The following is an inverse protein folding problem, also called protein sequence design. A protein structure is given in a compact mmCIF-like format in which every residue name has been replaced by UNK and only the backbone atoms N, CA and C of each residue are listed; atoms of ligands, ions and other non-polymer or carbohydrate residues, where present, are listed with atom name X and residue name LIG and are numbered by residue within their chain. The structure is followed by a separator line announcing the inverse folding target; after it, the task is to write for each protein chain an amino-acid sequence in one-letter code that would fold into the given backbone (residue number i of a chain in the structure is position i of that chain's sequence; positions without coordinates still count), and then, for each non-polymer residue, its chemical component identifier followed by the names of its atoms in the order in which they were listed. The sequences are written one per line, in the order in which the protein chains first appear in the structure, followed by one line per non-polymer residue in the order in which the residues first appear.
data_IF_502023943452
#
_entry.id   IF_502023943452
#
_cell.length_a   1.000
_cell.length_b   1.000
_cell.length_c   1.000
_cell.angle_alpha   90.00
_cell.angle_beta   90.00
_cell.angle_gamma   90.00
#
_symmetry.space_group_name_H-M   'P 1'
#
loop_
_entity.id
_entity.type
_entity.pdbx_description
1 polymer ?
#
# COMPACT_ATOMS: atom_id res chain seq x y z
N UNK A 1 4.75 60.22 -55.98
CA UNK A 1 5.14 59.40 -56.46
C UNK A 1 6.73 58.85 -56.94
N UNK A 2 7.26 57.97 -56.39
CA UNK A 2 8.33 57.01 -56.59
C UNK A 2 8.01 55.85 -56.57
N UNK A 3 7.63 55.15 -58.17
CA UNK A 3 8.12 53.69 -58.59
C UNK A 3 9.47 54.25 -59.08
N UNK A 4 10.16 53.24 -59.59
CA UNK A 4 11.49 53.34 -60.17
C UNK A 4 12.41 53.28 -59.08
N UNK A 5 12.68 52.34 -58.10
CA UNK A 5 13.97 51.51 -57.64
C UNK A 5 13.52 50.07 -57.77
N UNK A 6 13.04 49.15 -58.31
CA UNK A 6 12.97 48.32 -58.37
C UNK A 6 14.21 47.40 -59.13
N UNK A 7 14.69 46.28 -58.47
CA UNK A 7 15.85 45.59 -58.75
C UNK A 7 16.94 46.15 -58.66
N UNK A 8 18.01 45.37 -57.57
CA UNK A 8 18.68 45.47 -56.97
C UNK A 8 18.40 44.33 -55.68
N UNK A 9 18.74 43.71 -55.15
CA UNK A 9 19.28 42.49 -54.04
C UNK A 9 18.30 40.87 -53.86
N UNK A 10 17.70 40.40 -55.17
CA UNK A 10 17.58 39.30 -55.32
C UNK A 10 18.87 38.25 -54.86
N UNK A 11 19.12 38.38 -53.91
CA UNK A 11 19.60 37.00 -53.38
C UNK A 11 19.79 36.26 -51.93
N UNK A 12 18.96 34.83 -51.79
CA UNK A 12 18.49 34.09 -50.39
C UNK A 12 17.73 34.65 -49.51
N UNK A 13 16.57 34.03 -49.19
CA UNK A 13 15.97 33.70 -48.13
C UNK A 13 16.63 33.07 -47.53
N UNK A 14 17.31 33.70 -46.60
CA UNK A 14 17.95 33.29 -45.29
C UNK A 14 16.56 31.62 -44.73
N UNK A 15 17.06 30.82 -45.00
CA UNK A 15 16.41 29.24 -44.06
C UNK A 15 16.55 29.48 -42.91
N UNK A 16 15.15 29.99 -42.40
CA UNK A 16 14.49 30.02 -41.08
C UNK A 16 14.37 28.00 -40.91
N UNK A 17 15.74 28.01 -40.59
CA UNK A 17 16.07 26.11 -40.09
C UNK A 17 14.55 26.05 -39.20
N UNK A 18 13.51 25.27 -39.71
CA UNK A 18 13.06 24.67 -38.34
C UNK A 18 13.21 24.24 -37.06
N UNK A 19 12.64 25.09 -36.05
CA UNK A 19 13.22 24.14 -34.86
C UNK A 19 13.47 22.54 -35.30
N UNK A 20 14.93 22.62 -34.86
CA UNK A 20 15.37 20.47 -35.07
C UNK A 20 14.50 20.39 -33.80
N UNK A 21 13.18 18.99 -34.37
CA UNK A 21 12.40 18.33 -33.31
C UNK A 21 13.97 17.90 -32.25
N UNK A 22 13.49 18.17 -30.82
CA UNK A 22 14.58 17.43 -30.14
C UNK A 22 14.41 15.72 -30.02
N UNK A 23 15.74 14.95 -29.87
CA UNK A 23 15.67 13.61 -30.39
C UNK A 23 15.14 13.04 -29.37
N UNK A 24 14.57 11.92 -29.87
CA UNK A 24 13.47 11.19 -29.59
C UNK A 24 13.83 11.04 -28.08
N UNK A 25 15.08 11.00 -27.42
CA UNK A 25 15.32 10.34 -26.58
C UNK A 25 15.52 11.56 -25.37
N UNK A 26 15.76 13.22 -25.85
CA UNK A 26 15.00 14.06 -25.12
C UNK A 26 13.43 14.42 -25.06
N UNK A 27 12.41 14.19 -25.53
CA UNK A 27 11.22 14.30 -25.94
C UNK A 27 10.73 12.77 -24.51
N UNK A 28 11.65 11.84 -24.29
CA UNK A 28 11.27 10.54 -23.80
C UNK A 28 12.14 10.62 -22.24
N UNK A 29 13.10 11.77 -22.07
CA UNK A 29 13.35 12.05 -21.05
C UNK A 29 12.26 13.13 -20.36
N UNK A 30 12.00 14.46 -20.61
CA UNK A 30 11.07 15.40 -20.54
C UNK A 30 10.10 14.74 -20.42
N UNK A 31 9.55 14.05 -20.79
CA UNK A 31 8.16 13.33 -20.52
C UNK A 31 8.12 12.67 -19.07
N UNK A 32 9.46 11.55 -19.26
CA UNK A 32 9.85 11.01 -17.44
C UNK A 32 9.84 11.74 -16.62
N UNK A 33 10.97 12.75 -16.83
CA UNK A 33 10.86 13.92 -15.49
C UNK A 33 9.20 14.47 -15.35
N UNK A 34 9.03 15.09 -16.03
CA UNK A 34 6.70 15.59 -15.65
C UNK A 34 6.35 14.46 -15.01
N UNK A 35 6.25 12.96 -16.01
CA UNK A 35 5.39 12.09 -15.07
C UNK A 35 5.70 12.24 -13.52
N UNK A 36 7.33 11.73 -13.45
CA UNK A 36 7.71 11.59 -12.15
C UNK A 36 7.68 12.64 -11.04
N UNK A 37 7.74 14.23 -11.77
CA UNK A 37 7.15 14.99 -10.63
C UNK A 37 5.48 15.03 -10.64
N UNK A 38 4.45 14.78 -11.38
CA UNK A 38 3.49 14.66 -11.16
C UNK A 38 3.29 13.36 -10.39
N UNK A 39 3.44 12.14 -10.06
CA UNK A 39 3.34 11.16 -9.35
C UNK A 39 3.69 11.71 -8.17
N UNK A 40 5.16 11.99 -7.94
CA UNK A 40 5.52 12.42 -6.65
C UNK A 40 4.56 13.24 -6.05
N UNK A 41 4.19 14.52 -6.17
CA UNK A 41 3.31 15.49 -6.10
C UNK A 41 2.13 14.76 -5.84
N UNK A 42 1.40 13.72 -6.65
CA UNK A 42 0.07 13.19 -6.25
C UNK A 42 0.24 12.33 -4.91
N UNK A 43 1.57 11.87 -5.19
CA UNK A 43 1.73 11.01 -3.62
C UNK A 43 1.81 11.52 -2.36
N UNK A 44 2.94 13.06 -2.76
CA UNK A 44 2.52 13.58 -1.33
C UNK A 44 1.25 14.11 -0.91
N UNK A 45 0.55 14.43 -1.64
CA UNK A 45 -0.70 14.87 -1.39
C UNK A 45 -1.69 13.98 -1.13
N UNK A 46 -1.26 12.87 -1.40
CA UNK A 46 -2.11 10.96 -1.07
C UNK A 46 -1.81 11.11 0.25
N UNK A 47 -0.24 11.00 0.66
CA UNK A 47 0.13 11.32 2.24
C UNK A 47 0.10 12.29 2.89
N UNK A 48 -0.37 13.49 2.71
CA UNK A 48 -0.68 14.93 3.34
C UNK A 48 -2.63 14.30 3.64
N UNK A 49 -3.33 14.00 2.83
CA UNK A 49 -4.20 13.52 2.98
C UNK A 49 -4.60 12.22 3.81
N UNK A 50 -3.97 11.04 3.76
CA UNK A 50 -3.66 10.28 5.08
C UNK A 50 -3.36 10.47 6.94
N UNK A 51 -2.22 11.64 6.20
CA UNK A 51 -1.99 11.93 7.77
C UNK A 51 -2.97 12.92 8.05
N UNK A 52 -3.72 13.67 7.23
CA UNK A 52 -4.74 14.29 7.98
C UNK A 52 -5.76 13.72 8.56
N UNK A 53 -6.24 12.29 7.66
CA UNK A 53 -7.70 11.42 7.89
C UNK A 53 -6.91 10.46 9.54
N UNK A 54 -5.85 9.93 9.64
CA UNK A 54 -5.47 8.94 10.59
C UNK A 54 -4.75 10.26 11.50
N UNK A 55 -4.38 11.29 11.51
CA UNK A 55 -3.73 11.20 12.82
C UNK A 55 -4.70 12.29 13.47
N UNK A 56 -4.70 12.03 14.67
CA UNK A 56 -5.62 12.44 15.65
C UNK A 56 -5.58 14.48 15.34
N UNK A 57 -6.16 15.04 15.77
CA UNK A 57 -6.69 16.54 16.12
C UNK A 57 -5.81 16.74 17.12
N UNK A 58 -5.55 18.30 17.12
CA UNK A 58 -4.44 18.16 18.07
C UNK A 58 -5.09 18.15 19.63
N UNK A 59 -4.32 17.52 20.83
CA UNK A 59 -5.20 17.40 22.03
C UNK A 59 -6.23 16.11 21.70
N UNK A 60 -6.48 15.50 20.68
CA UNK A 60 -7.15 13.89 20.83
C UNK A 60 -5.80 12.81 21.00
N UNK A 61 -5.82 11.86 21.63
CA UNK A 61 -5.30 10.71 21.94
C UNK A 61 -6.32 9.69 20.63
N UNK A 62 -5.10 8.77 19.65
CA UNK A 62 -5.54 7.74 19.05
C UNK A 62 -5.63 8.24 17.94
N UNK A 63 -6.38 7.07 17.00
CA UNK A 63 -6.42 6.68 15.42
C UNK A 63 -7.67 7.87 15.27
N UNK A 64 -7.32 8.31 14.17
CA UNK A 64 -8.21 9.92 13.64
C UNK A 64 -9.02 9.19 12.61
N UNK A 65 -10.15 9.83 11.62
CA UNK A 65 -10.82 9.16 10.58
C UNK A 65 -10.30 8.53 9.79
N UNK A 66 -11.36 7.24 8.96
CA UNK A 66 -11.03 6.06 8.22
C UNK A 66 -12.57 6.70 6.76
N UNK A 67 -13.68 7.15 7.02
CA UNK A 67 -14.30 7.13 6.01
C UNK A 67 -14.94 8.22 6.26
N UNK A 68 -15.53 8.51 4.95
CA UNK A 68 -16.57 10.05 4.78
C UNK A 68 -17.61 9.03 4.48
N UNK A 69 -18.74 9.28 5.24
CA UNK A 69 -20.16 9.07 5.15
C UNK A 69 -20.95 9.55 4.10
N UNK A 70 -21.22 9.39 3.03
CA UNK A 70 -21.91 10.38 1.98
C UNK A 70 -23.63 10.09 1.51
N UNK A 71 -23.78 8.87 2.37
CA UNK A 71 -25.26 9.16 2.60
C UNK A 71 -25.98 10.16 3.61
N UNK A 72 -26.77 10.70 3.38
CA UNK A 72 -27.13 11.38 4.81
C UNK A 72 -26.49 13.09 4.65
N UNK A 73 -25.90 13.30 5.78
CA UNK A 73 -25.62 14.62 6.43
C UNK A 73 -23.82 14.69 6.04
N UNK A 74 -23.03 13.63 5.55
CA UNK A 74 -21.87 13.94 5.08
C UNK A 74 -20.75 13.98 5.87
N UNK A 75 -20.39 13.28 7.01
CA UNK A 75 -19.77 12.60 7.96
C UNK A 75 -18.80 12.16 8.24
N UNK A 76 -17.27 12.54 8.88
CA UNK A 76 -16.13 11.69 9.11
C UNK A 76 -16.84 10.55 10.33
N UNK A 77 -16.49 9.71 9.82
CA UNK A 77 -16.61 7.88 10.62
C UNK A 77 -14.81 8.31 11.27
N UNK A 78 -15.22 8.39 12.68
CA UNK A 78 -14.04 8.95 13.34
C UNK A 78 -13.75 7.23 14.31
N UNK A 79 -14.37 6.42 15.03
CA UNK A 79 -13.63 5.30 15.89
C UNK A 79 -14.10 4.27 15.12
N UNK A 80 -13.29 3.67 15.48
CA UNK A 80 -13.96 2.31 15.23
C UNK A 80 -14.75 1.50 16.09
N UNK A 81 -14.41 1.60 17.47
CA UNK A 81 -15.56 1.16 18.71
C UNK A 81 -17.02 2.19 18.70
N UNK A 82 -16.74 2.93 17.65
CA UNK A 82 -18.29 4.08 17.96
C UNK A 82 -18.48 4.15 16.76
N UNK A 83 -18.05 4.18 15.40
CA UNK A 83 -18.88 4.70 14.39
C UNK A 83 -18.77 4.07 13.08
N UNK A 84 -18.64 2.67 13.60
CA UNK A 84 -19.29 1.62 12.72
C UNK A 84 -20.25 1.18 12.25
N UNK A 85 -20.49 1.11 11.35
CA UNK A 85 -22.04 0.76 11.05
C UNK A 85 -22.13 -0.48 10.78
N UNK A 86 -22.49 -1.65 11.84
CA UNK A 86 -23.00 -2.89 12.01
C UNK A 86 -23.60 -3.60 10.98
N UNK A 87 -24.28 -2.86 9.43
CA UNK A 87 -25.02 -3.72 8.72
C UNK A 87 -24.18 -4.19 7.50
N UNK A 88 -22.82 -3.30 7.28
CA UNK A 88 -21.95 -3.30 6.64
C UNK A 88 -20.33 -3.45 6.58
N UNK A 89 -20.08 -3.22 8.32
CA UNK A 89 -18.75 -3.30 8.11
C UNK A 89 -18.72 -3.94 9.86
N UNK A 90 -17.00 -3.90 9.95
CA UNK A 90 -16.84 -4.63 11.61
C UNK A 90 -16.08 -3.77 11.83
N UNK A 91 -15.46 -3.38 13.42
CA UNK A 91 -14.48 -2.94 14.20
C UNK A 91 -13.21 -3.52 13.59
N UNK A 92 -13.13 -4.84 13.21
CA UNK A 92 -12.01 -5.80 12.78
C UNK A 92 -11.41 -4.86 11.56
N UNK A 93 -12.24 -4.41 10.49
CA UNK A 93 -12.15 -4.28 8.96
C UNK A 93 -12.09 -2.46 9.27
N UNK A 94 -12.65 -2.31 9.91
CA UNK A 94 -12.19 -0.57 10.32
C UNK A 94 -10.50 -0.09 10.88
N UNK A 95 -10.24 -1.47 11.65
CA UNK A 95 -8.88 -1.43 12.41
C UNK A 95 -8.04 -2.11 11.46
N UNK A 96 -8.44 -2.76 10.66
CA UNK A 96 -7.13 -3.31 9.33
C UNK A 96 -7.30 -2.27 8.43
N UNK A 97 -8.16 -1.19 8.26
CA UNK A 97 -8.19 -0.59 7.23
C UNK A 97 -6.89 0.79 7.81
N UNK A 98 -7.24 1.32 9.15
CA UNK A 98 -6.50 2.14 9.96
C UNK A 98 -4.66 1.80 9.91
N UNK A 99 -4.94 0.74 10.06
CA UNK A 99 -3.50 -0.06 10.36
C UNK A 99 -2.52 0.18 8.83
N UNK A 100 -3.72 -0.48 7.29
CA UNK A 100 -3.18 -0.35 6.49
C UNK A 100 -2.64 1.23 6.08
N UNK A 101 -3.35 2.09 6.10
CA UNK A 101 -3.01 3.37 5.88
C UNK A 101 -2.20 4.04 6.94
N UNK A 102 -1.96 3.48 7.79
CA UNK A 102 -0.92 4.29 8.60
C UNK A 102 0.82 3.76 7.87
N UNK A 103 0.27 2.24 7.61
CA UNK A 103 2.00 1.33 6.78
C UNK A 103 1.82 2.31 5.18
N UNK A 104 0.74 2.70 4.92
CA UNK A 104 1.14 3.33 3.27
C UNK A 104 1.48 4.50 3.26
N UNK A 105 0.91 5.61 4.84
CA UNK A 105 2.04 7.07 5.11
C UNK A 105 3.45 6.50 5.31
N UNK A 106 4.00 6.31 6.21
CA UNK A 106 4.92 5.21 6.48
C UNK A 106 5.84 4.66 5.29
N UNK A 107 5.31 4.25 4.14
CA UNK A 107 5.78 3.73 3.18
C UNK A 107 5.79 5.07 2.10
N UNK A 108 5.96 5.96 1.85
CA UNK A 108 6.06 7.31 0.86
C UNK A 108 7.27 7.40 1.61
N UNK A 109 8.35 7.78 0.97
CA UNK A 109 9.08 8.66 1.21
C UNK A 109 9.40 10.16 1.75
N UNK A 110 9.89 10.12 3.06
CA UNK A 110 9.89 11.39 3.82
C UNK A 110 8.74 11.68 4.56
N UNK A 111 7.46 10.83 4.41
CA UNK A 111 5.86 11.55 4.75
C UNK A 111 6.07 11.10 6.76
N UNK A 112 6.80 9.86 6.86
CA UNK A 112 6.87 9.98 7.77
C UNK A 112 7.35 10.50 9.16
N UNK A 113 8.85 11.44 8.28
CA UNK A 113 9.41 12.42 9.15
C UNK A 113 8.25 13.75 9.03
N UNK A 114 7.98 14.10 8.22
CA UNK A 114 7.22 15.09 8.21
C UNK A 114 6.06 15.20 9.49
N UNK A 115 5.36 14.13 9.29
CA UNK A 115 4.62 13.85 10.72
C UNK A 115 5.19 12.84 11.92
N UNK A 116 6.22 13.30 12.07
CA UNK A 116 6.97 12.37 12.89
C UNK A 116 6.23 12.09 14.27
N UNK A 117 5.62 13.55 14.71
CA UNK A 117 4.69 13.45 16.15
C UNK A 117 3.29 12.53 16.44
N UNK A 118 2.71 13.38 14.83
CA UNK A 118 1.38 12.31 14.96
C UNK A 118 1.38 10.56 14.65
N UNK A 119 2.73 10.46 14.04
CA UNK A 119 3.20 8.90 13.84
C UNK A 119 3.40 8.38 14.91
N UNK A 120 4.33 8.92 15.52
CA UNK A 120 4.53 8.22 17.32
C UNK A 120 3.71 8.37 17.98
N UNK A 121 2.72 9.48 18.24
CA UNK A 121 1.43 9.02 18.68
C UNK A 121 0.83 7.83 18.28
N UNK A 122 0.31 7.83 17.09
CA UNK A 122 -0.07 6.42 17.14
C UNK A 122 0.39 5.34 17.58
N UNK A 123 1.83 5.04 17.42
CA UNK A 123 3.09 3.77 17.61
C UNK A 123 2.65 3.60 18.82
N UNK A 124 2.64 4.84 19.61
CA UNK A 124 2.88 4.45 21.24
C UNK A 124 1.77 4.35 21.84
N UNK A 125 0.27 4.20 21.10
CA UNK A 125 -0.95 3.93 21.42
C UNK A 125 -1.06 2.66 21.11
N UNK A 126 -1.02 2.36 19.90
CA UNK A 126 -0.61 0.98 19.92
C UNK A 126 -0.07 -0.17 20.48
N UNK A 127 1.43 0.33 20.85
CA UNK A 127 2.58 -0.22 22.10
C UNK A 127 1.96 0.26 23.37
N UNK A 128 0.46 1.11 23.87
CA UNK A 128 0.53 1.24 24.96
C UNK A 128 -0.20 0.15 25.75
N UNK A 129 -0.41 0.47 27.52
CA UNK A 129 -0.47 -0.23 28.29
C UNK A 129 -1.40 -1.10 27.64
N UNK A 130 -1.35 -2.92 28.23
CA UNK A 130 -1.75 -3.64 27.44
C UNK A 130 -3.56 -3.93 29.05
N UNK A 131 -4.08 -4.29 28.00
CA UNK A 131 -5.47 -4.35 28.51
C UNK A 131 -6.64 -3.16 28.73
N UNK A 132 -5.66 -2.28 27.55
CA UNK A 132 -6.28 -1.04 27.44
C UNK A 132 -6.63 -0.97 26.13
N UNK A 133 -8.07 -0.27 25.33
CA UNK A 133 -8.49 -0.05 24.27
C UNK A 133 -7.67 1.33 23.40
N UNK A 134 -7.30 0.88 22.65
CA UNK A 134 -6.47 1.92 21.55
C UNK A 134 -7.58 2.71 21.25
N UNK A 135 -7.46 3.98 21.61
CA UNK A 135 -8.68 4.82 21.38
C UNK A 135 -8.66 5.55 19.43
N UNK A 136 -9.64 5.07 19.14
CA UNK A 136 -10.15 4.69 17.67
C UNK A 136 -10.05 3.86 17.41
N UNK A 137 -9.08 2.83 17.63
CA UNK A 137 -9.03 1.65 16.57
C UNK A 137 -9.89 0.34 17.15
N UNK A 138 -10.50 0.32 18.26
CA UNK A 138 -11.26 -0.63 19.03
C UNK A 138 -10.82 -2.14 19.10
N UNK A 139 -9.41 -1.65 19.60
CA UNK A 139 -7.92 -2.70 19.50
C UNK A 139 -7.59 -2.49 20.98
N UNK A 140 -7.48 -3.61 21.85
CA UNK A 140 -6.79 -3.71 23.06
C UNK A 140 -5.54 -4.97 22.81
N UNK A 141 -4.18 -4.60 23.10
CA UNK A 141 -2.95 -5.98 23.57
C UNK A 141 -3.66 -6.70 24.62
N UNK A 142 -3.62 -7.78 24.53
CA UNK A 142 -3.60 -8.46 25.65
C UNK A 142 -2.66 -10.12 25.54
N UNK A 143 -2.81 -10.84 26.22
CA UNK A 143 -1.86 -12.04 26.77
C UNK A 143 -2.88 -13.04 25.66
N UNK A 144 -2.21 -13.96 24.72
CA UNK A 144 -2.17 -14.94 24.48
C UNK A 144 -3.41 -15.76 25.41
N UNK A 145 -4.46 -16.51 24.74
CA UNK A 145 -4.73 -17.78 25.37
C UNK A 145 -3.93 -19.07 24.71
N UNK A 146 -3.63 -19.10 23.85
CA UNK A 146 -2.95 -19.62 23.06
C UNK A 146 -1.44 -20.07 23.52
N UNK A 147 -1.05 -19.04 24.22
CA UNK A 147 0.82 -19.39 24.53
C UNK A 147 0.55 -18.50 25.29
N UNK A 148 1.53 -18.83 26.87
CA UNK A 148 2.22 -18.05 27.68
C UNK A 148 3.23 -17.42 27.49
N UNK A 149 3.33 -16.03 28.26
CA UNK A 149 3.84 -15.09 27.47
C UNK A 149 3.72 -14.17 26.60
N UNK A 150 3.41 -14.53 25.83
CA UNK A 150 3.27 -13.76 24.59
C UNK A 150 2.08 -12.48 24.27
N UNK A 151 2.07 -11.25 23.99
CA UNK A 151 0.59 -10.79 23.73
C UNK A 151 0.43 -9.97 22.37
N UNK A 152 -0.97 -10.09 21.91
CA UNK A 152 -1.43 -10.08 20.68
C UNK A 152 -2.29 -8.76 21.22
N UNK A 153 -2.61 -8.61 19.31
CA UNK A 153 -3.91 -7.30 19.55
C UNK A 153 -5.17 -8.15 19.46
N UNK A 154 -6.03 -7.64 19.86
CA UNK A 154 -7.47 -8.15 20.14
C UNK A 154 -8.42 -6.91 19.60
N UNK A 155 -9.04 -6.89 18.36
CA UNK A 155 -10.31 -6.36 18.37
C UNK A 155 -11.65 -6.69 18.95
N UNK A 156 -12.35 -5.33 19.08
CA UNK A 156 -13.88 -5.90 20.08
C UNK A 156 -14.94 -6.62 18.80
N UNK A 157 -15.28 -7.28 19.23
CA UNK A 157 -16.13 -7.66 18.25
C UNK A 157 -17.45 -7.55 18.11
N UNK A 158 -18.09 -5.97 18.57
CA UNK A 158 -19.18 -5.24 18.28
C UNK A 158 -18.51 -3.80 18.65
N UNK A 159 -18.91 -3.07 18.57
CA UNK A 159 -18.69 -1.63 19.01
C UNK A 159 -19.18 -1.00 20.45
N UNK A 160 -17.88 -1.06 21.20
CA UNK A 160 -18.79 -0.41 22.83
C UNK A 160 -19.29 -2.26 23.71
N UNK A 161 -18.87 -3.25 22.78
CA UNK A 161 -19.32 -3.81 23.38
C UNK A 161 -18.26 -5.07 24.69
N UNK A 162 -17.05 -4.39 24.71
CA UNK A 162 -16.23 -4.61 25.30
C UNK A 162 -15.88 -6.25 25.37
N UNK A 163 -16.21 -6.67 24.51
CA UNK A 163 -15.78 -7.96 24.24
C UNK A 163 -14.50 -8.63 22.75
N UNK A 164 -13.62 -8.65 23.37
CA UNK A 164 -12.77 -8.79 22.18
C UNK A 164 -12.51 -10.69 21.53
N UNK A 165 -11.89 -10.54 20.61
CA UNK A 165 -11.41 -11.76 19.65
C UNK A 165 -9.82 -10.90 19.18
N UNK A 166 -9.71 -12.45 18.61
CA UNK A 166 -8.17 -12.74 17.81
C UNK A 166 -8.39 -12.31 15.86
N UNK A 167 -7.70 -12.16 15.40
CA UNK A 167 -7.63 -12.04 13.91
C UNK A 167 -6.22 -12.03 13.38
N UNK A 168 -5.28 -12.77 12.44
CA UNK A 168 -4.68 -13.05 12.36
C UNK A 168 -4.36 -12.01 11.05
N UNK A 169 -4.68 -11.38 10.29
CA UNK A 169 -4.83 -10.47 9.25
C UNK A 169 -4.38 -8.91 10.34
N UNK A 170 -5.56 -8.77 11.44
CA UNK A 170 -5.23 -7.68 12.30
C UNK A 170 -3.61 -7.93 12.76
N UNK A 171 -3.27 -9.16 13.43
CA UNK A 171 -1.79 -9.26 13.90
C UNK A 171 -1.03 -8.95 12.76
N UNK A 172 -0.78 -9.45 11.75
CA UNK A 172 -0.29 -9.27 10.32
C UNK A 172 -0.21 -7.64 10.18
N UNK A 173 -1.14 -6.86 10.19
CA UNK A 173 -0.88 -5.56 9.29
C UNK A 173 -0.31 -4.67 11.20
N UNK A 174 -0.67 -5.33 12.27
CA UNK A 174 -0.22 -4.27 13.33
C UNK A 174 1.08 -3.97 13.34
N UNK A 175 1.76 -5.22 13.08
CA UNK A 175 3.27 -5.87 13.28
C UNK A 175 3.75 -4.88 11.74
N UNK A 176 3.41 -5.00 10.20
CA UNK A 176 4.09 -4.31 9.45
C UNK A 176 3.66 -2.74 9.96
N UNK A 177 2.89 -1.85 10.08
CA UNK A 177 2.77 -0.59 10.94
C UNK A 177 3.82 -0.56 11.75
N UNK A 178 3.88 -1.48 12.31
CA UNK A 178 4.93 -0.99 13.46
C UNK A 178 6.37 -0.98 13.18
N UNK A 179 6.90 -1.84 12.37
CA UNK A 179 8.18 -2.42 11.78
C UNK A 179 8.56 -1.16 10.39
N UNK A 180 7.13 -0.70 9.57
CA UNK A 180 7.08 -0.27 8.57
C UNK A 180 7.57 1.47 8.84
N UNK A 181 6.88 1.79 9.90
CA UNK A 181 6.67 3.29 10.41
C UNK A 181 8.39 3.52 11.45
N UNK A 182 8.45 2.11 12.14
CA UNK A 182 9.80 2.52 13.09
C UNK A 182 10.87 2.72 11.83
N UNK A 183 10.74 1.94 10.53
CA UNK A 183 12.06 1.36 10.35
C UNK A 183 12.17 2.89 9.54
N UNK A 184 10.97 3.90 8.65
CA UNK A 184 10.56 4.85 7.93
C UNK A 184 10.98 6.19 9.16
N UNK A 185 10.81 6.35 10.37
CA UNK A 185 11.22 7.24 11.56
C UNK A 185 12.66 7.02 12.33
N UNK A 186 13.43 6.07 11.37
CA UNK A 186 14.80 5.65 12.51
C UNK A 186 14.44 5.49 13.85
N UNK A 187 13.47 4.88 14.47
CA UNK A 187 13.50 4.68 15.51
C UNK A 187 13.66 2.98 16.11
N UNK A 188 14.36 2.59 16.02
CA UNK A 188 14.62 1.33 16.71
C UNK A 188 13.48 0.91 18.26
N UNK A 189 13.17 1.88 18.82
CA UNK A 189 13.10 1.65 20.30
C UNK A 189 11.53 0.87 19.95
N UNK A 190 10.63 1.71 18.94
CA UNK A 190 9.15 0.71 18.51
C UNK A 190 9.63 -0.52 17.86
N UNK A 191 10.09 -0.61 17.47
CA UNK A 191 10.13 -1.83 17.05
C UNK A 191 11.31 -2.89 17.88
N UNK A 192 11.66 -2.81 18.74
CA UNK A 192 12.15 -3.72 19.37
C UNK A 192 11.56 -5.19 19.95
N UNK A 193 10.42 -5.14 20.33
CA UNK A 193 9.52 -6.39 20.55
C UNK A 193 8.58 -7.04 18.96
N UNK A 194 9.22 -6.50 17.57
CA UNK A 194 8.48 -6.98 16.92
C UNK A 194 8.75 -8.56 16.32
N UNK A 195 9.62 -8.89 16.79
CA UNK A 195 9.88 -10.35 16.75
C UNK A 195 8.96 -10.89 18.05
N UNK A 196 8.77 -10.98 18.87
CA UNK A 196 7.84 -11.35 19.97
C UNK A 196 6.18 -10.98 19.43
N UNK A 197 6.05 -9.69 18.61
CA UNK A 197 4.73 -9.95 17.97
C UNK A 197 4.65 -10.80 16.76
N UNK A 198 5.94 -11.02 16.41
CA UNK A 198 5.24 -11.20 14.94
C UNK A 198 5.17 -13.18 15.36
N UNK A 199 6.01 -13.78 16.69
CA UNK A 199 5.79 -14.94 17.65
C UNK A 199 4.52 -15.08 17.86
N UNK A 200 3.99 -14.05 18.30
CA UNK A 200 2.25 -13.84 18.34
C UNK A 200 1.56 -14.51 17.38
N UNK A 201 1.83 -13.79 15.90
CA UNK A 201 1.26 -14.18 14.42
C UNK A 201 1.22 -16.00 14.40
N UNK A 202 2.47 -16.26 14.93
CA UNK A 202 2.79 -18.15 14.51
C UNK A 202 1.81 -18.74 15.36
N UNK A 203 1.79 -18.06 16.85
CA UNK A 203 1.11 -18.70 17.39
C UNK A 203 -0.71 -19.66 17.52
N UNK A 204 -1.09 -17.56 16.45
CA UNK A 204 -2.60 -17.77 16.14
C UNK A 204 -2.65 -18.54 15.12
N UNK A 205 -1.28 -18.55 14.11
CA UNK A 205 -2.11 -18.92 12.54
C UNK A 205 -0.61 -19.74 12.41
N UNK A 206 -0.62 -21.15 13.44
CA UNK A 206 0.23 -22.30 12.92
C UNK A 206 0.37 -22.74 11.85
N UNK A 207 1.25 -23.71 11.01
CA UNK A 207 0.98 -24.37 9.70
C UNK A 207 -0.62 -25.16 9.95
N UNK A 208 -0.91 -25.99 10.70
CA UNK A 208 -2.04 -27.00 10.53
C UNK A 208 -3.34 -25.52 10.56
N UNK A 209 -3.30 -24.10 10.39
CA UNK A 209 -4.32 -23.71 10.06
C UNK A 209 -4.47 -22.92 8.70
N UNK A 210 -3.27 -22.98 7.87
CA UNK A 210 -2.85 -22.72 6.31
C UNK A 210 -4.03 -22.56 5.71
N UNK A 211 -4.37 -24.15 5.60
CA UNK A 211 -5.36 -24.34 4.65
C UNK A 211 -6.90 -23.89 5.52
N UNK A 212 -7.11 -23.02 6.17
CA UNK A 212 -8.59 -22.71 6.50
C UNK A 212 -8.70 -21.06 6.20
N UNK A 213 -7.86 -20.44 5.68
CA UNK A 213 -8.06 -19.47 5.19
C UNK A 213 -8.38 -19.61 3.59
N UNK A 214 -9.06 -18.53 2.56
CA UNK A 214 -8.97 -18.41 1.53
C UNK A 214 -7.75 -18.08 0.57
N UNK A 215 -7.24 -18.73 -0.86
CA UNK A 215 -5.93 -17.72 -0.92
C UNK A 215 -5.46 -16.61 -1.13
N UNK A 216 -7.03 -15.67 -1.16
CA UNK A 216 -7.02 -14.56 -1.28
C UNK A 216 -6.53 -14.28 0.12
N UNK A 217 -7.37 -14.39 1.30
CA UNK A 217 -6.97 -13.87 2.44
C UNK A 217 -5.39 -14.10 2.81
N UNK A 218 -4.78 -15.34 2.63
CA UNK A 218 -3.59 -15.97 3.11
C UNK A 218 -2.62 -14.91 1.97
N UNK A 219 -2.81 -15.16 0.47
CA UNK A 219 -2.22 -13.71 0.03
C UNK A 219 -1.80 -12.18 0.83
N UNK A 220 -2.76 -11.83 1.26
CA UNK A 220 -2.72 -10.38 2.39
C UNK A 220 -1.40 -10.58 3.09
N UNK A 221 -1.98 -11.69 4.19
CA UNK A 221 -1.07 -12.23 4.71
C UNK A 221 0.38 -12.75 4.65
N UNK A 222 1.02 -13.43 3.21
CA UNK A 222 1.97 -13.26 2.63
C UNK A 222 2.65 -11.95 2.24
N UNK A 223 1.61 -11.01 1.89
CA UNK A 223 2.19 -9.60 1.43
C UNK A 223 2.50 -9.24 2.72
N UNK A 224 1.81 -9.09 3.86
CA UNK A 224 2.06 -8.40 5.10
C UNK A 224 3.54 -9.24 5.60
N UNK A 225 3.78 -10.04 5.60
CA UNK A 225 4.66 -10.71 5.86
C UNK A 225 6.29 -10.37 5.38
N UNK A 226 6.40 -10.68 3.90
CA UNK A 226 6.98 -10.13 3.04
C UNK A 226 7.93 -8.72 3.17
N UNK A 227 6.20 -8.14 2.87
CA UNK A 227 6.92 -6.56 3.81
C UNK A 227 7.52 -6.44 4.91
N UNK A 228 7.10 -7.05 6.05
CA UNK A 228 7.95 -7.10 6.98
C UNK A 228 8.90 -7.37 7.02
N UNK A 229 9.48 -8.75 6.66
CA UNK A 229 10.82 -8.99 6.22
C UNK A 229 11.75 -8.15 5.54
N UNK A 230 11.20 -7.47 4.30
CA UNK A 230 11.63 -6.54 4.09
C UNK A 230 12.31 -4.79 4.89
N UNK A 231 11.28 -4.72 6.12
CA UNK A 231 11.28 -3.41 6.54
C UNK A 231 12.18 -3.77 7.72
N UNK A 232 12.83 -4.74 8.23
CA UNK A 232 13.53 -5.22 9.28
C UNK A 232 14.91 -5.64 8.56
N UNK A 233 15.83 -4.92 9.79
CA UNK A 233 17.33 -5.41 9.48
C UNK A 233 17.64 -6.75 9.20
N UNK A 234 18.32 -7.30 7.99
CA UNK A 234 18.39 -8.07 7.05
C UNK A 234 19.54 -8.97 8.55
N UNK A 235 20.32 -8.51 9.16
CA UNK A 235 21.26 -9.60 10.03
C UNK A 235 20.42 -9.60 11.25
N UNK A 236 19.26 -9.25 11.65
CA UNK A 236 18.70 -9.54 13.04
C UNK A 236 18.46 -10.99 12.89
N UNK A 237 17.78 -11.39 14.02
CA UNK A 237 17.58 -12.77 14.55
C UNK A 237 15.77 -12.63 13.99
N UNK A 238 15.31 -11.31 13.99
CA UNK A 238 14.00 -11.33 13.28
C UNK A 238 14.02 -11.72 11.86
N UNK A 239 14.90 -11.16 11.49
CA UNK A 239 15.22 -11.41 9.57
C UNK A 239 15.06 -12.85 9.22
N UNK A 240 15.68 -13.92 10.30
CA UNK A 240 15.76 -15.36 10.26
C UNK A 240 14.74 -15.78 10.33
N UNK A 241 14.01 -15.36 12.03
CA UNK A 241 13.00 -16.27 12.03
C UNK A 241 11.41 -16.00 11.07
N UNK A 242 11.25 -14.49 10.43
CA UNK A 242 10.76 -14.41 9.64
C UNK A 242 10.40 -15.37 8.32
N UNK A 243 12.38 -15.00 7.74
CA UNK A 243 12.73 -16.04 6.57
C UNK A 243 11.69 -17.41 6.62
N UNK A 244 12.14 -18.09 8.05
CA UNK A 244 12.27 -19.75 7.83
C UNK A 244 10.50 -19.74 7.82
N UNK A 245 9.74 -19.03 8.82
CA UNK A 245 8.59 -18.80 8.62
C UNK A 245 7.61 -18.80 7.30
N UNK A 246 8.30 -17.47 5.94
CA UNK A 246 7.97 -17.53 4.97
C UNK A 246 8.30 -18.26 4.16
N UNK A 247 9.47 -19.55 4.11
CA UNK A 247 10.13 -20.03 3.40
C UNK A 247 8.89 -21.46 3.35
N UNK A 248 8.23 -21.68 4.62
CA UNK A 248 7.28 -22.81 4.65
C UNK A 248 5.77 -22.19 3.78
N UNK A 249 5.49 -20.90 4.55
CA UNK A 249 4.05 -20.39 4.03
C UNK A 249 4.24 -19.91 2.70
N UNK A 250 5.02 -19.40 1.92
CA UNK A 250 5.49 -19.49 0.42
C UNK A 250 5.43 -20.90 -0.22
N UNK A 251 5.54 -22.07 0.39
CA UNK A 251 5.58 -23.19 -0.37
C UNK A 251 4.25 -23.58 -0.41
N UNK A 252 3.40 -23.28 0.42
CA UNK A 252 2.32 -24.10 0.77
C UNK A 252 1.26 -22.92 -0.67
N UNK A 253 1.58 -21.40 -0.16
CA UNK A 253 0.82 -20.54 -0.60
C UNK A 253 0.90 -21.13 -2.50
N UNK A 254 2.24 -21.18 -2.78
CA UNK A 254 2.53 -21.64 -4.21
C UNK A 254 1.84 -23.13 -5.02
N UNK A 255 1.85 -23.92 -3.81
CA UNK A 255 1.19 -25.58 -3.91
C UNK A 255 -0.51 -24.70 -4.14
N UNK A 256 -0.87 -24.02 -3.69
CA UNK A 256 -2.21 -23.57 -4.03
C UNK A 256 -2.62 -22.86 -5.26
N UNK A 257 -1.27 -22.23 -5.52
CA UNK A 257 -1.26 -21.76 -6.85
C UNK A 257 -1.48 -22.55 -7.93
N UNK A 258 -0.61 -23.62 -7.93
CA UNK A 258 -0.17 -24.38 -8.87
C UNK A 258 -1.66 -25.94 -8.74
N UNK A 259 -2.04 -25.94 -8.01
CA UNK A 259 -3.46 -26.83 -7.81
C UNK A 259 -4.60 -26.20 -8.02
N UNK A 260 -4.38 -25.11 -8.13
CA UNK A 260 -6.43 -24.56 -8.73
C UNK A 260 -5.56 -23.40 -9.44
N UNK A 261 -6.20 -22.99 -10.61
CA UNK A 261 -6.01 -22.35 -12.07
C UNK A 261 -6.56 -21.13 -12.15
N UNK A 262 -7.66 -21.15 -10.46
CA UNK A 262 -8.73 -19.79 -10.22
C UNK A 262 -7.27 -18.95 -9.21
N UNK A 263 -7.19 -19.98 -8.88
CA UNK A 263 -6.34 -18.96 -7.34
C UNK A 263 -5.78 -17.89 -7.94
N UNK A 264 -6.22 -16.68 -7.42
CA UNK A 264 -5.78 -15.16 -8.22
C UNK A 264 -5.74 -14.20 -6.85
N UNK A 265 -4.55 -13.41 -6.91
CA UNK A 265 -5.20 -12.18 -5.17
C UNK A 265 -4.30 -11.16 -6.43
N UNK A 266 -4.47 -9.92 -6.13
CA UNK A 266 -3.91 -8.78 -6.16
C UNK A 266 -2.53 -8.87 -5.21
N UNK A 267 -2.85 -9.17 -3.80
CA UNK A 267 -1.89 -9.53 -3.20
C UNK A 267 -0.61 -10.50 -3.48
N UNK A 268 -1.11 -11.49 -3.55
CA UNK A 268 -0.24 -12.88 -4.15
C UNK A 268 0.39 -11.98 -5.03
N UNK A 269 0.41 -11.68 -6.30
CA UNK A 269 0.76 -11.08 -7.21
C UNK A 269 2.07 -10.16 -6.49
N UNK A 270 1.61 -8.84 -6.10
CA UNK A 270 2.70 -8.18 -5.52
C UNK A 270 3.65 -8.86 -4.19
N UNK A 271 3.16 -10.14 -3.41
CA UNK A 271 4.01 -11.03 -2.92
C UNK A 271 5.28 -12.02 -3.23
N UNK A 272 4.49 -12.42 -4.53
CA UNK A 272 5.52 -13.05 -5.39
C UNK A 272 6.56 -12.30 -5.42
N UNK A 273 6.41 -10.73 -6.23
CA UNK A 273 6.92 -9.90 -6.90
C UNK A 273 8.19 -9.71 -5.99
N UNK A 274 7.99 -9.24 -4.90
CA UNK A 274 8.41 -8.79 -3.87
C UNK A 274 9.72 -9.76 -3.29
N UNK A 275 9.09 -11.03 -3.17
CA UNK A 275 9.89 -12.67 -3.16
C UNK A 275 10.94 -12.59 -3.91
N UNK A 276 10.38 -12.69 -4.87
CA UNK A 276 11.66 -12.81 -5.90
C UNK A 276 12.57 -11.85 -6.30
N UNK A 277 12.10 -10.36 -5.94
CA UNK A 277 13.31 -9.48 -6.11
C UNK A 277 14.23 -9.63 -5.08
N UNK A 278 13.26 -9.92 -3.45
CA UNK A 278 14.25 -10.19 -2.32
C UNK A 278 15.20 -11.34 -2.55
N UNK A 279 15.19 -12.35 -3.14
CA UNK A 279 15.71 -13.77 -3.20
C UNK A 279 17.89 -13.71 -4.27
N UNK A 280 18.54 -13.75 -3.27
CA UNK A 280 19.75 -13.75 -3.87
C UNK A 280 20.07 -14.95 -4.32
N UNK A 281 19.54 -16.61 -3.91
CA UNK A 281 19.99 -17.85 -3.90
C UNK A 281 19.14 -18.07 -5.50
N UNK A 282 20.06 -18.34 -6.58
CA UNK A 282 19.58 -18.76 -7.53
C UNK A 282 18.35 -19.46 -8.03
N UNK A 283 18.44 -20.72 -7.64
CA UNK A 283 17.39 -21.60 -7.60
C UNK A 283 16.14 -21.03 -7.07
N UNK A 284 16.14 -20.94 -5.86
CA UNK A 284 15.16 -20.24 -5.02
C UNK A 284 14.41 -18.94 -6.18
N UNK A 285 14.86 -18.63 -6.70
CA UNK A 285 15.10 -17.10 -7.13
C UNK A 285 13.76 -17.58 -9.22
N UNK A 286 14.96 -18.39 -9.57
CA UNK A 286 14.69 -19.00 -10.80
C UNK A 286 12.79 -19.49 -10.25
N UNK A 287 12.40 -20.43 -9.16
CA UNK A 287 11.34 -21.04 -8.90
C UNK A 287 10.15 -19.89 -8.55
N UNK A 288 10.80 -19.09 -7.48
CA UNK A 288 9.93 -17.66 -7.50
C UNK A 288 9.66 -16.84 -8.54
N UNK A 289 10.69 -17.10 -10.01
CA UNK A 289 10.58 -16.43 -11.07
C UNK A 289 9.38 -17.01 -11.89
N UNK A 290 9.11 -18.34 -11.55
CA UNK A 290 8.18 -19.08 -12.29
C UNK A 290 6.64 -18.85 -12.13
N UNK A 291 6.73 -18.75 -10.51
CA UNK A 291 5.16 -18.17 -9.83
C UNK A 291 4.89 -16.72 -10.34
N UNK A 292 5.97 -15.50 -10.86
CA UNK A 292 5.25 -14.28 -10.90
C UNK A 292 5.27 -14.49 -12.37
N UNK A 293 5.96 -15.47 -13.33
CA UNK A 293 4.95 -15.53 -14.63
C UNK A 293 3.92 -16.29 -14.49
N UNK A 294 4.26 -17.18 -14.10
CA UNK A 294 2.38 -17.64 -13.63
C UNK A 294 0.96 -16.57 -13.44
N UNK A 295 1.68 -15.79 -12.71
CA UNK A 295 0.70 -14.47 -11.91
C UNK A 295 0.20 -14.13 -12.93
N UNK A 296 1.29 -13.35 -13.90
CA UNK A 296 1.03 -12.64 -15.07
C UNK A 296 0.45 -13.72 -16.31
N UNK A 297 0.50 -14.65 -16.84
CA UNK A 297 -0.29 -15.32 -17.48
C UNK A 297 -1.61 -16.10 -17.25
N UNK A 298 -2.16 -15.65 -15.68
CA UNK A 298 -3.57 -15.85 -15.46
C UNK A 298 -3.88 -14.31 -15.66
N UNK A 299 -3.10 -13.37 -15.30
CA UNK A 299 -3.72 -11.74 -15.18
C UNK A 299 -3.78 -11.31 -17.01
N UNK A 300 -3.33 -12.00 -17.81
CA UNK A 300 -3.52 -11.98 -19.12
C UNK A 300 -5.01 -11.72 -19.48
N UNK A 301 -5.44 -13.62 -19.10
CA UNK A 301 -6.87 -14.12 -19.44
C UNK A 301 -7.64 -13.35 -18.61
N UNK A 302 -7.21 -12.72 -17.05
CA UNK A 302 -8.57 -12.63 -16.17
C UNK A 302 -8.58 -11.16 -16.93
N UNK A 303 -7.66 -9.83 -17.42
CA UNK A 303 -8.23 -8.74 -17.64
C UNK A 303 -9.13 -8.40 -18.25
N UNK A 304 -9.46 -8.99 -19.71
CA UNK A 304 -10.33 -8.93 -20.59
C UNK A 304 -11.79 -8.86 -20.34
N UNK A 305 -12.13 -9.69 -19.32
CA UNK A 305 -13.21 -9.77 -18.53
C UNK A 305 -14.16 -8.97 -17.19
N UNK A 306 -12.50 -8.52 -16.95
CA UNK A 306 -13.24 -7.62 -15.90
C UNK A 306 -13.59 -6.15 -15.96
N UNK A 307 -15.00 -6.23 -15.27
CA UNK A 307 -15.26 -4.78 -15.20
C UNK A 307 -14.59 -3.16 -14.42
N UNK A 308 -13.98 -3.02 -14.77
CA UNK A 308 -13.22 -1.42 -14.25
C UNK A 308 -14.30 -0.49 -14.11
N UNK A 309 -15.30 -0.70 -14.27
CA UNK A 309 -16.51 0.23 -13.77
C UNK A 309 -16.66 0.08 -12.38
N UNK A 310 -16.79 -1.22 -11.75
CA UNK A 310 -17.15 -1.41 -10.17
C UNK A 310 -15.94 -1.76 -9.75
N UNK A 311 -14.53 -2.21 -10.13
CA UNK A 311 -13.10 -2.38 -9.49
C UNK A 311 -12.42 -1.33 -9.08
N UNK A 312 -12.27 -1.15 -7.28
CA UNK A 312 -11.15 -0.43 -6.64
C UNK A 312 -9.93 -0.21 -7.41
N UNK A 313 -9.67 0.76 -7.19
CA UNK A 313 -8.18 1.13 -8.63
C UNK A 313 -6.96 0.21 -7.63
N UNK A 314 -6.72 0.70 -6.25
CA UNK A 314 -5.68 0.25 -5.58
C UNK A 314 -5.29 -1.17 -5.62
N UNK A 315 -5.91 -1.55 -6.02
CA UNK A 315 -5.63 -3.18 -5.74
C UNK A 315 -5.07 -3.69 -7.22
N UNK A 316 -5.67 -2.90 -8.37
CA UNK A 316 -5.21 -3.66 -9.54
C UNK A 316 -4.12 -3.01 -9.32
N UNK A 317 -3.45 -1.82 -9.22
CA UNK A 317 -2.08 -1.07 -9.07
C UNK A 317 -1.20 -1.81 -7.99
N UNK A 318 -1.44 -1.77 -7.04
CA UNK A 318 -0.35 -2.59 -6.36
C UNK A 318 -0.24 -3.87 -6.27
N UNK A 319 -0.79 -4.65 -7.20
CA UNK A 319 -0.47 -6.06 -7.68
C UNK A 319 -0.03 -6.17 -9.00
N UNK A 320 -0.30 -5.44 -10.13
CA UNK A 320 -0.29 -5.43 -11.41
C UNK A 320 1.05 -4.53 -11.65
N UNK A 321 1.38 -3.21 -11.48
CA UNK A 321 1.87 -2.49 -11.60
C UNK A 321 3.87 -3.31 -11.32
N UNK A 322 4.12 -4.18 -10.34
CA UNK A 322 5.39 -5.05 -9.88
C UNK A 322 5.38 -5.84 -11.26
N UNK A 323 3.96 -6.91 -11.35
CA UNK A 323 4.16 -7.53 -12.61
C UNK A 323 4.57 -7.13 -13.65
N UNK A 324 4.03 -5.85 -13.96
CA UNK A 324 4.63 -5.36 -15.48
C UNK A 324 5.97 -5.00 -15.39
N UNK A 325 6.68 -4.11 -14.47
CA UNK A 325 7.80 -3.62 -14.42
C UNK A 325 8.98 -5.29 -14.59
N UNK A 326 8.81 -6.60 -14.28
CA UNK A 326 9.67 -7.56 -14.72
C UNK A 326 9.52 -7.90 -16.37
N UNK A 327 8.57 -7.42 -17.14
CA UNK A 327 8.22 -7.56 -18.36
C UNK A 327 8.78 -6.58 -19.78
N UNK A 328 9.45 -5.52 -18.51
CA UNK A 328 10.21 -4.48 -19.28
C UNK A 328 9.24 -3.52 -20.42
N UNK A 329 10.15 -3.49 -21.63
CA UNK A 329 9.11 -2.22 -22.76
C UNK A 329 8.57 -3.07 -23.43
N UNK A 330 7.87 -4.71 -23.29
CA UNK A 330 7.18 -6.15 -23.92
C UNK A 330 5.92 -5.98 -23.01
N UNK A 331 5.33 -4.56 -21.81
CA UNK A 331 4.83 -4.44 -21.04
C UNK A 331 3.59 -3.54 -21.63
N UNK A 332 3.91 -3.06 -22.87
CA UNK A 332 3.32 -1.36 -23.58
C UNK A 332 2.10 -1.57 -23.70
N UNK A 333 1.19 -2.38 -23.75
CA UNK A 333 -0.25 -3.16 -23.91
C UNK A 333 -1.04 -2.73 -22.10
N UNK A 334 -0.36 -3.78 -21.45
CA UNK A 334 -1.30 -4.06 -20.15
C UNK A 334 -0.21 -3.02 -19.42
N UNK A 335 0.40 -2.05 -19.77
CA UNK A 335 0.87 -0.34 -19.39
C UNK A 335 -0.11 0.73 -19.58
N UNK A 336 -1.20 0.17 -20.88
CA UNK A 336 -2.01 1.13 -20.81
C UNK A 336 -2.89 0.86 -20.11
N UNK A 337 -4.04 -0.36 -19.69
CA UNK A 337 -4.93 -0.62 -18.90
C UNK A 337 -4.35 -0.33 -17.04
N UNK A 338 -3.29 -0.92 -17.12
CA UNK A 338 -2.88 0.15 -15.97
C UNK A 338 -2.82 1.47 -15.58
N UNK A 339 -2.50 2.42 -16.43
CA UNK A 339 -2.76 3.74 -16.65
C UNK A 339 -3.86 3.92 -16.54
N UNK A 340 -4.65 3.30 -17.76
CA UNK A 340 -6.55 3.70 -17.83
C UNK A 340 -7.44 3.64 -16.46
N UNK A 341 -6.78 2.29 -15.76
CA UNK A 341 -7.19 2.52 -14.38
C UNK A 341 -6.93 3.85 -13.23
N UNK A 342 -5.36 4.10 -13.53
CA UNK A 342 -4.58 5.28 -12.36
C UNK A 342 -5.37 6.32 -13.24
N UNK A 343 -5.19 6.82 -14.23
CA UNK A 343 -6.20 8.55 -15.43
C UNK A 343 -7.52 8.35 -14.92
N UNK A 344 -8.20 6.72 -14.48
CA UNK A 344 -9.61 7.22 -14.32
C UNK A 344 -10.09 7.83 -13.08
N UNK A 345 -9.07 7.77 -11.74
CA UNK A 345 -9.38 8.03 -10.32
C UNK A 345 -8.56 9.22 -10.00
N UNK A 346 -7.01 9.56 -10.92
CA UNK A 346 -6.47 10.45 -10.56
C UNK A 346 -7.08 11.84 -10.23
N UNK A 347 -8.39 11.90 -10.38
CA UNK A 347 -9.33 13.06 -10.27
C UNK A 347 -10.21 12.78 -9.36
N UNK A 348 -10.34 12.35 -8.91
CA UNK A 348 -11.04 11.40 -7.35
C UNK A 348 -10.51 11.74 -6.39
N UNK A 349 -9.18 11.42 -6.57
CA UNK A 349 -8.02 11.61 -5.03
C UNK A 349 -6.85 13.34 -5.43
N UNK A 350 -7.80 14.18 -6.50
CA UNK A 350 -7.46 15.47 -6.15
C UNK A 350 -8.34 16.20 -4.92
N UNK A 351 -7.76 16.04 -4.12
CA UNK A 351 -8.28 17.22 -3.08
C UNK A 351 -8.52 18.41 -3.58
N UNK A 352 -9.37 19.05 -3.88
CA UNK A 352 -9.24 20.63 -4.31
C UNK A 352 -9.56 21.43 -2.98
N UNK A 353 -8.49 21.72 -2.79
CA UNK A 353 -8.50 22.51 -1.60
C UNK A 353 -9.46 23.60 -1.73
N UNK A 354 -10.02 23.75 -0.62
CA UNK A 354 -11.23 24.69 -0.94
C UNK A 354 -10.66 25.93 -0.35
N UNK A 355 -10.03 26.61 -1.47
CA UNK A 355 -9.39 27.81 -1.23
C UNK A 355 -8.66 28.41 -2.37
N UNK A 356 -8.67 27.84 -3.37
CA UNK A 356 -8.11 28.31 -4.51
C UNK A 356 -8.97 28.34 -6.02
N UNK A 357 -10.40 29.06 -5.45
CA UNK A 357 -10.73 29.33 -6.59
C UNK A 357 -11.85 30.65 -6.06
N UNK A 358 -10.53 32.01 -5.64
CA UNK A 358 -10.58 32.84 -5.46
C UNK A 358 -8.90 33.66 -6.13
N UNK A 359 -8.71 33.51 -7.11
CA UNK A 359 -7.63 34.39 -8.08
C UNK A 359 -8.18 33.89 -9.29
N UNK A 360 -8.64 34.43 -10.42
CA UNK A 360 -8.77 34.96 -11.36
C UNK A 360 -10.23 35.45 -11.97
N UNK A 361 -10.16 37.00 -11.60
CA UNK A 361 -11.61 37.37 -12.41
C UNK A 361 -11.00 37.91 -14.48
N UNK A 362 -12.01 37.56 -14.99
CA UNK A 362 -12.22 38.18 -16.14
C UNK A 362 -11.56 37.57 -17.36
#
# INVERSE_FOLDING_TARGET
ALRLVLRLLLCAPGLAGKPKRPPPVAVEAKFKERITAKLTASLSAAAGHLAWALLPEKGAGGFGRYELELEGAGRWRRGCEADVAEERDSVRLCALHKLQALTALCSVPGAAQEHRAGVRALLGSLLGRRDRAVAGLGVKRSLLPVASGLEGWFYETRPGSGEYDIDVALQAAAVLALVQCAGALQDGDLAADAQSWFRAVEAVYPQRLWGKLTFHANSILWESFVLTRAAVHRGSSFAEDIGRFLGGFEAHLLGMLDEDPKAWSFSGAHAAVLSWQGERRATRRERLGRAVDEYLARWIALAPGLNVSDSYTCGPLQGIAPLLARRGPDAAELVSSTLRLAEKDVDLFQVRLAGAAAASPA
#
